data_IF_006233099873
#
_entry.id   IF_006233099873
#
_cell.length_a   1.000
_cell.length_b   1.000
_cell.length_c   1.000
_cell.angle_alpha   90.00
_cell.angle_beta   90.00
_cell.angle_gamma   90.00
#
_symmetry.space_group_name_H-M   'P 1'
#
loop_
_entity.id
_entity.type
_entity.pdbx_description
1 polymer ?
#
# COMPACT_ATOMS: atom_id res chain seq x y z
N UNK A 1 26.66 -16.39 -3.19
CA UNK A 1 26.32 -15.58 -1.84
C UNK A 1 25.60 -14.42 -1.54
N UNK A 2 26.16 -13.64 -2.18
CA UNK A 2 25.39 -12.27 -2.48
C UNK A 2 24.13 -11.91 -2.78
N UNK A 3 23.40 -12.71 -3.68
CA UNK A 3 22.06 -12.86 -4.06
C UNK A 3 21.40 -13.52 -3.08
N UNK A 4 21.36 -14.56 -3.03
CA UNK A 4 20.84 -14.97 -1.25
C UNK A 4 20.87 -14.45 -0.82
N UNK A 5 21.80 -13.73 0.03
CA UNK A 5 21.88 -12.45 1.13
C UNK A 5 20.79 -11.46 0.70
N UNK A 6 20.73 -10.83 -0.31
CA UNK A 6 19.87 -9.75 -0.46
C UNK A 6 18.31 -10.35 -0.99
N UNK A 7 17.91 -11.90 -1.12
CA UNK A 7 17.08 -11.96 -0.92
C UNK A 7 16.36 -12.81 0.42
N UNK A 8 17.49 -13.07 1.37
CA UNK A 8 17.09 -12.89 2.64
C UNK A 8 16.66 -11.84 3.03
N UNK A 9 17.39 -10.14 3.12
CA UNK A 9 17.06 -9.21 3.58
C UNK A 9 15.93 -8.68 3.03
N UNK A 10 15.01 -9.10 1.75
CA UNK A 10 14.30 -9.10 1.29
C UNK A 10 13.10 -9.29 2.14
N UNK A 11 13.03 -10.28 2.32
CA UNK A 11 12.40 -10.80 3.56
C UNK A 11 11.96 -11.19 4.51
N UNK A 12 13.05 -10.52 5.08
CA UNK A 12 13.49 -9.74 6.16
C UNK A 12 12.55 -8.48 6.45
N UNK A 13 12.65 -7.48 5.42
CA UNK A 13 11.74 -6.50 5.42
C UNK A 13 10.56 -6.53 5.32
N UNK A 14 9.75 -7.75 4.21
CA UNK A 14 8.25 -7.65 4.20
C UNK A 14 7.92 -8.25 5.19
N UNK A 15 8.66 -9.27 6.17
CA UNK A 15 7.98 -9.94 7.44
C UNK A 15 8.26 -8.39 8.60
N UNK A 16 9.02 -7.60 8.49
CA UNK A 16 9.45 -6.76 10.01
C UNK A 16 7.57 -5.80 9.25
N UNK A 17 7.45 -5.38 7.96
CA UNK A 17 6.59 -4.70 7.65
C UNK A 17 5.28 -5.30 7.90
N UNK A 18 5.03 -6.35 7.80
CA UNK A 18 3.85 -7.05 8.39
C UNK A 18 3.86 -6.77 9.93
N UNK A 19 4.40 -7.17 10.30
CA UNK A 19 4.78 -7.30 11.80
C UNK A 19 4.39 -6.61 12.84
N UNK A 20 4.84 -4.86 11.85
CA UNK A 20 4.90 -3.27 12.25
C UNK A 20 3.25 -3.59 12.20
N UNK A 21 2.86 -3.45 10.83
CA UNK A 21 1.52 -3.28 10.51
C UNK A 21 0.57 -4.29 11.53
N UNK A 22 0.68 -5.30 11.94
CA UNK A 22 -0.38 -6.27 13.11
C UNK A 22 0.00 -5.89 14.26
N UNK A 23 1.34 -5.66 14.93
CA UNK A 23 1.61 -5.31 16.27
C UNK A 23 1.33 -3.87 16.25
N UNK A 24 2.01 -3.31 15.70
CA UNK A 24 2.26 -1.76 16.31
C UNK A 24 0.82 -1.08 15.45
N UNK A 25 0.71 -0.80 14.59
CA UNK A 25 0.01 0.02 14.12
C UNK A 25 -1.79 -0.39 14.35
N UNK A 26 -1.99 -1.73 14.25
CA UNK A 26 -3.34 -2.12 14.08
C UNK A 26 -3.89 -2.34 16.29
N UNK A 27 -2.67 -1.75 17.03
CA UNK A 27 -2.83 -1.91 18.27
C UNK A 27 -2.90 -0.60 18.38
N UNK A 28 -2.52 0.44 17.70
CA UNK A 28 -2.61 2.03 18.38
C UNK A 28 -3.93 2.37 18.67
N UNK A 29 -4.17 3.95 18.83
CA UNK A 29 -5.66 4.38 19.03
C UNK A 29 -6.24 4.11 17.57
N UNK A 30 -7.55 4.45 17.23
CA UNK A 30 -8.33 4.20 16.69
C UNK A 30 -7.77 5.24 15.59
N UNK A 31 -6.91 6.28 15.66
CA UNK A 31 -6.67 7.85 14.68
C UNK A 31 -5.62 6.86 13.88
N UNK A 32 -4.54 6.33 14.40
CA UNK A 32 -3.26 5.77 13.89
C UNK A 32 -3.68 4.53 13.52
N UNK A 33 -4.67 3.57 14.00
CA UNK A 33 -4.89 2.49 13.22
C UNK A 33 -5.00 2.11 12.46
N UNK A 34 -5.44 3.43 11.79
CA UNK A 34 -5.60 3.84 9.98
C UNK A 34 -4.62 3.66 9.29
N UNK A 35 -3.37 3.70 9.49
CA UNK A 35 -2.24 4.14 9.07
C UNK A 35 -2.25 2.15 8.13
N UNK A 36 -2.19 2.69 7.30
CA UNK A 36 -1.62 1.66 5.99
C UNK A 36 -0.50 1.28 5.36
N UNK A 37 0.68 0.94 5.90
CA UNK A 37 2.06 0.70 5.86
C UNK A 37 2.25 0.18 4.82
N UNK A 38 1.67 -1.20 5.02
CA UNK A 38 1.85 -2.25 3.57
C UNK A 38 1.70 -1.52 2.43
N UNK A 39 0.52 -0.85 2.48
CA UNK A 39 0.09 -0.30 0.86
C UNK A 39 0.99 0.72 0.20
N UNK A 40 1.42 1.66 1.74
CA UNK A 40 2.37 2.81 1.75
C UNK A 40 3.96 2.52 1.06
N UNK A 41 4.24 1.29 1.50
CA UNK A 41 5.62 0.68 1.42
C UNK A 41 5.51 -0.08 -0.14
N UNK A 42 4.36 -0.29 -0.66
CA UNK A 42 3.98 -0.79 -1.97
C UNK A 42 4.11 0.15 -2.97
N UNK A 43 3.33 1.03 -2.46
CA UNK A 43 3.27 2.25 -3.59
C UNK A 43 4.79 2.86 -3.34
N UNK A 44 5.49 3.07 -2.64
CA UNK A 44 6.52 3.69 -2.91
C UNK A 44 7.58 2.69 -3.15
N UNK A 45 7.68 1.51 -3.01
CA UNK A 45 8.43 0.25 -3.80
C UNK A 45 8.73 0.72 -5.20
N UNK A 46 7.11 0.65 -5.53
CA UNK A 46 6.63 1.21 -7.66
C UNK A 46 8.02 2.05 -7.92
N UNK A 47 8.11 3.26 -7.18
CA UNK A 47 8.56 4.04 -7.30
C UNK A 47 10.61 3.69 -7.88
N UNK A 48 10.65 2.77 -6.51
CA UNK A 48 12.37 2.21 -6.62
C UNK A 48 12.89 0.78 -6.97
N UNK A 49 11.46 0.36 -7.60
CA UNK A 49 11.47 -1.12 -8.16
C UNK A 49 10.52 -1.05 -8.95
N UNK A 50 10.85 -2.52 -9.91
CA UNK A 50 10.34 -2.64 -10.72
C UNK A 50 9.40 -3.92 -10.87
N UNK A 51 8.16 -3.61 -11.49
CA UNK A 51 6.66 -3.84 -11.33
C UNK A 51 6.82 -5.47 -10.81
N UNK A 52 7.61 -6.10 -11.14
CA UNK A 52 8.05 -7.81 -11.15
C UNK A 52 8.38 -7.92 -9.70
N UNK A 53 8.63 -6.92 -9.05
CA UNK A 53 9.53 -7.53 -7.61
C UNK A 53 8.00 -6.40 -6.83
N UNK A 54 7.45 -5.80 -6.97
CA UNK A 54 6.68 -5.07 -6.04
C UNK A 54 5.34 -6.04 -6.38
N UNK A 55 4.84 -6.37 -7.57
CA UNK A 55 3.73 -7.78 -7.71
C UNK A 55 3.89 -8.68 -6.44
N UNK A 56 5.38 -9.57 -6.50
CA UNK A 56 5.84 -10.19 -5.96
C UNK A 56 5.65 -9.79 -4.47
N UNK A 57 5.87 -8.83 -4.05
CA UNK A 57 6.07 -8.24 -2.90
C UNK A 57 4.67 -7.95 -2.42
N UNK A 58 3.57 -7.94 -3.03
CA UNK A 58 2.11 -7.44 -2.61
C UNK A 58 2.03 -8.72 -2.52
N UNK A 59 2.22 -10.37 -3.28
CA UNK A 59 1.63 -11.57 -3.03
C UNK A 59 2.11 -11.72 -1.96
N UNK A 60 3.64 -11.94 -1.38
CA UNK A 60 4.04 -12.03 0.12
C UNK A 60 3.40 -11.81 1.04
N UNK A 61 3.20 -9.82 1.33
CA UNK A 61 2.73 -9.23 2.30
C UNK A 61 1.07 -9.80 2.34
N UNK A 62 0.48 -9.80 1.58
CA UNK A 62 -1.05 -10.23 0.95
C UNK A 62 -1.10 -11.12 2.07
N UNK A 63 -0.17 -12.33 1.43
CA UNK A 63 0.24 -13.64 1.88
C UNK A 63 0.06 -13.61 3.77
N UNK A 64 0.80 -13.26 3.65
CA UNK A 64 1.36 -13.17 5.25
C UNK A 64 0.29 -12.45 6.35
N UNK A 65 -0.35 -11.82 5.54
CA UNK A 65 -1.78 -10.94 6.01
C UNK A 65 -2.74 -11.78 6.37
N UNK A 66 -2.80 -12.60 5.22
CA UNK A 66 -4.03 -13.56 5.53
C UNK A 66 -3.85 -14.50 6.27
N UNK A 67 -2.45 -15.32 6.50
CA UNK A 67 -2.19 -16.24 7.69
C UNK A 67 -2.77 -15.45 8.91
N UNK A 68 -2.93 -14.49 9.12
CA UNK A 68 -2.95 -13.74 10.49
C UNK A 68 -4.02 -12.99 10.77
N UNK A 69 -5.02 -13.08 9.61
CA UNK A 69 -6.25 -12.69 9.50
C UNK A 69 -7.15 -13.79 9.95
N UNK A 70 -8.22 -13.52 10.70
CA UNK A 70 -10.09 -14.23 10.93
C UNK A 70 -10.88 -14.17 9.46
N UNK A 71 -10.04 -13.35 8.41
CA UNK A 71 -11.26 -12.92 7.26
C UNK A 71 -10.97 -14.29 5.91
N UNK A 72 -12.22 -14.34 5.55
CA UNK A 72 -11.61 -15.44 4.30
C UNK A 72 -10.42 -15.13 3.90
N UNK A 73 -9.73 -16.22 3.51
CA UNK A 73 -8.21 -16.30 3.05
C UNK A 73 -8.06 -16.08 1.89
N UNK A 74 -7.20 -14.69 1.38
CA UNK A 74 -6.78 -14.43 0.01
C UNK A 74 -7.74 -13.05 -0.39
N UNK A 75 -8.52 -12.59 0.58
CA UNK A 75 -9.14 -11.68 0.61
C UNK A 75 -7.65 -10.13 0.46
N UNK A 76 -6.90 -10.00 1.34
CA UNK A 76 -5.64 -8.91 1.42
C UNK A 76 -4.77 -9.66 0.21
N UNK A 77 -4.46 -10.59 -0.43
CA UNK A 77 -3.66 -11.02 -0.97
C UNK A 77 -4.18 -10.70 -2.50
N UNK A 78 -5.40 -10.65 -3.08
CA UNK A 78 -5.99 -10.18 -4.08
C UNK A 78 -5.90 -8.52 -4.02
N UNK A 79 -6.34 -7.87 -2.82
CA UNK A 79 -6.51 -6.58 -3.05
C UNK A 79 -5.37 -5.95 -3.26
N UNK A 80 -3.86 -6.55 -2.80
CA UNK A 80 -3.16 -5.95 -2.85
C UNK A 80 -2.52 -5.88 -3.79
N UNK A 81 -2.94 -7.17 -4.60
CA UNK A 81 -2.37 -7.62 -6.02
C UNK A 81 -2.94 -6.59 -7.10
N UNK A 82 -4.08 -6.66 -6.62
CA UNK A 82 -4.98 -5.37 -7.73
C UNK A 82 -4.66 -4.08 -7.63
N UNK A 83 -4.46 -3.69 -6.26
CA UNK A 83 -4.36 -2.50 -6.34
C UNK A 83 -2.53 -2.26 -6.91
N UNK A 84 -1.46 -3.17 -6.74
CA UNK A 84 -0.29 -2.90 -7.47
C UNK A 84 -0.54 -2.62 -8.74
N UNK A 85 -1.22 -3.86 -9.75
CA UNK A 85 -1.71 -3.56 -11.32
C UNK A 85 -2.30 -2.17 -11.45
N UNK A 86 -3.53 -1.78 -10.76
CA UNK A 86 -3.76 -0.46 -10.86
C UNK A 86 -3.05 1.10 -11.00
N UNK A 87 -1.90 0.83 -10.22
CA UNK A 87 -1.33 1.91 -9.86
C UNK A 87 -0.02 1.50 -10.23
N UNK A 88 0.76 0.54 -10.88
CA UNK A 88 1.57 0.77 -12.19
C UNK A 88 0.66 0.88 -13.89
N UNK A 89 -0.20 0.66 -13.94
CA UNK A 89 -0.85 0.99 -15.16
C UNK A 89 -1.14 2.63 -14.92
N UNK A 90 -1.64 3.50 -13.44
CA UNK A 90 -1.86 4.62 -13.54
C UNK A 90 -0.34 5.52 -13.68
N UNK A 91 0.75 5.14 -12.95
CA UNK A 91 2.06 5.39 -13.15
C UNK A 91 2.11 5.17 -14.68
N UNK A 92 2.19 4.18 -15.20
CA UNK A 92 2.67 3.83 -16.82
C UNK A 92 2.03 5.23 -17.70
N UNK A 93 0.21 5.46 -17.71
CA UNK A 93 -0.66 5.76 -18.32
C UNK A 93 -0.98 7.37 -18.09
N UNK A 94 -0.91 7.78 -16.90
CA UNK A 94 -0.95 9.24 -16.68
C UNK A 94 -0.30 10.15 -15.83
N UNK A 95 0.77 9.16 -14.76
CA UNK A 95 1.41 9.73 -13.69
C UNK A 95 3.16 9.95 -14.53
N UNK A 96 3.52 10.30 -16.11
CA UNK A 96 4.87 10.16 -16.55
C UNK A 96 5.89 10.87 -15.63
N UNK A 97 5.29 11.90 -15.63
CA UNK A 97 6.51 13.06 -14.80
C UNK A 97 7.04 12.49 -13.52
N UNK A 98 6.38 11.78 -13.11
CA UNK A 98 7.22 11.12 -11.59
C UNK A 98 7.45 12.12 -10.32
N UNK A 99 6.13 13.34 -11.00
CA UNK A 99 6.53 14.35 -9.37
C UNK A 99 6.02 14.06 -8.08
N UNK A 100 6.18 14.77 -7.07
CA UNK A 100 5.75 14.79 -6.16
C UNK A 100 4.06 14.48 -6.39
N UNK A 101 3.52 15.50 -6.65
CA UNK A 101 1.94 15.78 -7.22
C UNK A 101 1.49 14.04 -7.52
N UNK A 102 1.88 13.89 -8.66
CA UNK A 102 1.53 12.61 -9.30
C UNK A 102 1.61 10.87 -8.28
N UNK A 103 2.76 10.91 -7.47
CA UNK A 103 2.48 10.28 -6.42
C UNK A 103 1.68 10.60 -5.62
N UNK A 104 1.25 11.61 -4.89
CA UNK A 104 0.04 11.85 -4.20
C UNK A 104 -1.29 11.72 -4.54
N UNK A 105 -1.69 12.05 -5.73
CA UNK A 105 -3.12 11.42 -6.76
C UNK A 105 -2.41 9.96 -7.01
N UNK A 106 -1.27 9.42 -7.35
CA UNK A 106 -1.37 7.50 -6.95
C UNK A 106 -1.88 7.08 -5.52
N UNK A 107 -1.44 7.72 -4.80
CA UNK A 107 -1.59 7.52 -3.79
C UNK A 107 -2.94 7.12 -2.94
N UNK A 108 -3.59 8.46 -3.71
CA UNK A 108 -5.18 8.72 -2.96
C UNK A 108 -6.27 7.66 -4.12
N UNK A 109 -5.58 7.59 -5.36
CA UNK A 109 -6.40 6.36 -6.53
C UNK A 109 -6.61 4.95 -5.47
N UNK A 110 -5.00 4.78 -5.21
CA UNK A 110 -4.51 3.27 -4.80
C UNK A 110 -5.05 3.14 -3.44
N UNK A 111 -5.21 3.97 -2.59
CA UNK A 111 -5.71 4.08 -1.37
C UNK A 111 -7.49 3.80 -1.34
N UNK A 112 -7.61 4.31 -1.92
CA UNK A 112 -9.09 4.37 -2.51
C UNK A 112 -9.65 2.96 -3.55
N UNK A 113 -9.09 2.71 -4.21
CA UNK A 113 -9.47 1.49 -4.89
C UNK A 113 -9.12 0.34 -3.95
N UNK A 114 -8.13 0.28 -3.23
CA UNK A 114 -7.77 -0.93 -2.35
C UNK A 114 -8.97 -0.42 -1.30
N UNK A 115 -9.39 -0.12 -0.67
CA UNK A 115 -10.68 0.06 1.20
C UNK A 115 -11.74 -0.37 -0.08
N UNK A 116 -12.23 0.35 -1.42
CA UNK A 116 -13.33 -0.54 -1.62
C UNK A 116 -13.20 -1.88 -2.39
N UNK A 117 -12.55 -1.98 -2.87
CA UNK A 117 -12.33 -3.59 -3.52
C UNK A 117 -12.17 -4.53 -2.31
N UNK A 118 -11.70 -4.17 -0.71
CA UNK A 118 -10.81 -5.11 -0.02
C UNK A 118 -12.48 -5.24 1.38
N UNK A 119 -13.56 -3.98 0.45
CA UNK A 119 -14.58 -4.25 1.75
C UNK A 119 -15.80 -4.75 0.94
N UNK A 120 -15.51 -4.40 -0.55
CA UNK A 120 -16.09 -5.52 -1.33
C UNK A 120 -16.08 -6.87 -1.54
N UNK A 121 -14.65 -7.63 -1.24
CA UNK A 121 -14.52 -8.90 -0.42
C UNK A 121 -14.80 -8.95 0.89
N UNK A 122 -14.81 -8.46 1.67
CA UNK A 122 -15.54 -8.76 3.10
C UNK A 122 -16.89 -8.68 2.72
N UNK A 123 -17.55 -8.26 2.09
CA UNK A 123 -19.34 -8.02 1.77
C UNK A 123 -19.57 -9.54 1.31
N UNK A 124 -19.08 -9.72 0.25
CA UNK A 124 -19.28 -10.60 -0.69
C UNK A 124 -18.91 -11.80 0.50
N UNK A 125 -17.83 -12.06 0.74
CA UNK A 125 -17.37 -13.83 1.75
C UNK A 125 -18.66 -13.54 2.90
N UNK A 126 -19.52 -12.15 3.44
CA UNK A 126 -20.65 -12.45 4.54
C UNK A 126 -21.47 -12.43 3.54
N UNK A 127 -22.01 -12.92 2.34
CA UNK A 127 -23.03 -12.84 1.73
C UNK A 127 -24.38 -13.11 2.15
N UNK A 128 -24.54 -14.09 3.07
CA UNK A 128 -25.00 -15.07 4.19
C UNK A 128 -25.36 -14.15 5.39
N UNK A 129 -24.26 -13.15 5.88
CA UNK A 129 -24.93 -12.35 7.33
C UNK A 129 -25.83 -11.46 6.73
N UNK A 130 -26.98 -11.03 7.19
CA UNK A 130 -27.49 -9.51 7.00
C UNK A 130 -26.81 -8.35 7.42
N UNK A 131 -25.45 -8.05 6.92
CA UNK A 131 -25.00 -7.38 7.11
C UNK A 131 -25.40 -6.25 6.16
N UNK A 132 -25.49 -4.88 6.71
CA UNK A 132 -25.58 -3.72 5.69
C UNK A 132 -24.58 -3.46 4.36
N UNK A 133 -25.17 -3.39 3.56
CA UNK A 133 -23.73 -2.65 2.59
C UNK A 133 -22.75 -1.71 2.87
N UNK A 134 -21.98 -1.92 2.71
CA UNK A 134 -20.67 -1.25 3.71
C UNK A 134 -20.80 0.18 3.30
N UNK A 135 -20.98 0.81 2.26
CA UNK A 135 -20.80 2.56 1.57
C UNK A 135 -22.37 3.15 2.30
N UNK A 136 -22.93 2.31 2.50
CA UNK A 136 -23.92 3.35 3.70
C UNK A 136 -23.20 3.51 5.25
N UNK A 137 -22.25 2.31 5.52
CA UNK A 137 -21.98 2.85 7.37
C UNK A 137 -20.71 4.42 6.75
N UNK A 138 -21.11 5.26 7.97
CA UNK A 138 -20.55 5.87 8.00
C UNK A 138 -18.93 5.70 8.75
N UNK A 139 -19.04 4.70 9.21
CA UNK A 139 -17.75 3.86 10.05
C UNK A 139 -16.79 3.88 8.70
N UNK A 140 -16.99 3.14 7.74
CA UNK A 140 -16.32 2.82 6.40
C UNK A 140 -15.65 4.36 5.72
N UNK A 141 -16.62 5.42 5.64
CA UNK A 141 -16.27 6.75 5.02
C UNK A 141 -15.20 7.23 6.31
N UNK A 142 -15.17 7.35 7.07
CA UNK A 142 -14.56 8.12 8.59
C UNK A 142 -13.54 7.17 8.64
N UNK A 143 -13.12 6.03 8.28
CA UNK A 143 -11.88 4.72 7.88
C UNK A 143 -10.90 5.23 6.82
N UNK A 144 -12.07 5.29 5.67
CA UNK A 144 -11.12 5.57 3.97
C UNK A 144 -10.31 7.01 4.74
N UNK A 145 -11.84 8.26 5.12
CA UNK A 145 -11.10 9.29 5.68
C UNK A 145 -9.24 9.78 6.11
N UNK A 146 -9.91 8.91 7.06
CA UNK A 146 -8.08 8.96 7.93
C UNK A 146 -7.49 8.00 7.05
N UNK A 147 -7.21 7.18 6.69
CA UNK A 147 -6.31 6.18 5.71
C UNK A 147 -6.07 7.11 4.62
N UNK A 148 -6.88 7.92 4.18
CA UNK A 148 -6.62 8.77 2.80
C UNK A 148 -5.19 9.83 3.75
N UNK A 149 -5.55 10.56 4.54
CA UNK A 149 -5.40 12.01 5.64
C UNK A 149 -3.66 11.22 6.09
N UNK A 150 -3.61 10.17 6.60
CA UNK A 150 -2.15 9.30 6.69
C UNK A 150 -1.41 9.27 5.63
N UNK A 151 -2.14 8.26 4.70
CA UNK A 151 -1.51 8.10 3.53
C UNK A 151 -0.97 9.11 2.77
N UNK A 152 -1.43 9.73 2.39
CA UNK A 152 -1.10 11.63 1.77
C UNK A 152 -0.01 11.97 2.61
N UNK A 153 -0.37 12.04 3.67
CA UNK A 153 0.53 13.19 4.86
C UNK A 153 2.15 11.92 4.86
N UNK A 154 2.18 11.09 5.12
CA UNK A 154 3.22 10.39 5.10
C UNK A 154 3.74 10.56 3.84
N UNK A 155 3.18 10.29 2.78
CA UNK A 155 4.07 10.96 1.31
C UNK A 155 4.43 11.52 0.54
N UNK A 156 3.49 12.73 1.13
CA UNK A 156 4.45 14.35 1.06
C UNK A 156 5.27 14.44 2.24
N UNK A 157 4.92 13.90 3.59
CA UNK A 157 6.51 14.56 4.06
C UNK A 157 7.77 13.35 3.41
N UNK A 158 7.49 12.31 2.96
CA UNK A 158 8.07 11.86 2.32
C UNK A 158 9.06 12.18 1.21
N UNK A 159 8.51 12.87 0.75
CA UNK A 159 9.10 13.63 -0.70
C UNK A 159 9.55 15.01 -0.03
N UNK A 160 9.08 15.36 0.65
CA UNK A 160 9.34 17.07 1.45
C UNK A 160 11.32 16.38 1.85
N UNK A 161 11.38 15.36 2.86
CA UNK A 161 12.81 14.98 3.52
C UNK A 161 13.50 14.39 2.18
N UNK A 162 13.04 14.20 1.21
CA UNK A 162 14.06 13.40 0.02
C UNK A 162 14.03 14.87 -0.36
N UNK A 163 13.06 16.20 -0.67
CA UNK A 163 13.73 17.16 -1.46
C UNK A 163 14.69 17.80 -0.87
N UNK A 164 14.90 18.07 0.58
CA UNK A 164 15.85 18.33 1.62
C UNK A 164 17.18 17.36 1.46
N UNK A 165 17.34 16.65 1.23
CA UNK A 165 18.35 15.88 0.99
C UNK A 165 18.87 15.82 -0.57
N UNK A 166 17.99 15.87 -1.29
CA UNK A 166 18.13 15.75 -2.98
C UNK A 166 18.78 16.83 -3.44
N UNK A 167 18.96 18.06 -2.87
CA UNK A 167 19.61 19.15 -3.69
C UNK A 167 21.13 18.93 -3.40
N UNK A 168 21.66 17.97 -2.92
CA UNK A 168 22.48 17.73 -2.78
C UNK A 168 23.23 16.58 -3.69
N UNK A 169 22.05 15.62 -4.49
CA UNK A 169 22.10 14.87 -5.21
C UNK A 169 21.41 14.81 -6.59
N UNK A 170 21.76 15.82 -7.44
CA UNK A 170 21.64 15.69 -8.65
C UNK A 170 22.67 14.71 -9.69
N UNK A 171 22.38 13.78 -10.35
CA UNK A 171 21.09 13.53 -11.04
C UNK A 171 20.65 12.19 -11.24
N UNK A 172 19.70 11.23 -10.46
CA UNK A 172 19.30 9.74 -10.46
C UNK A 172 18.11 10.15 -11.38
N UNK A 173 17.13 11.36 -11.63
CA UNK A 173 16.01 11.72 -12.59
C UNK A 173 16.24 11.63 -14.42
N UNK A 174 17.38 11.10 -14.60
CA UNK A 174 17.93 11.12 -15.74
C UNK A 174 18.47 10.01 -16.23
N UNK A 175 17.66 8.61 -15.98
CA UNK A 175 17.97 7.57 -17.38
C UNK A 175 17.09 7.07 -18.21
N UNK A 176 17.23 7.07 -19.25
CA UNK A 176 16.24 6.82 -20.10
C UNK A 176 16.38 5.04 -20.12
N UNK A 177 14.85 4.82 -19.94
CA UNK A 177 14.13 3.26 -20.50
C UNK A 177 14.31 3.45 -22.21
#
# INVERSE_FOLDING_TARGET
>A
MKRYFIVILLVLVLFLVAFLQLALVNSAPYFFSRINLILLVLILALFFFDFKKVILGALALGLLIDIFSFRLFGCYTLSLFLVVILADFLLANWFTNHSAYSFLALTFFATLFYNLELYNFFYLSNFLSEQHFFLGQANFWRGLGLELFWSLGIIFLFFWLMNLTTTRLKPIFLDKR
#
